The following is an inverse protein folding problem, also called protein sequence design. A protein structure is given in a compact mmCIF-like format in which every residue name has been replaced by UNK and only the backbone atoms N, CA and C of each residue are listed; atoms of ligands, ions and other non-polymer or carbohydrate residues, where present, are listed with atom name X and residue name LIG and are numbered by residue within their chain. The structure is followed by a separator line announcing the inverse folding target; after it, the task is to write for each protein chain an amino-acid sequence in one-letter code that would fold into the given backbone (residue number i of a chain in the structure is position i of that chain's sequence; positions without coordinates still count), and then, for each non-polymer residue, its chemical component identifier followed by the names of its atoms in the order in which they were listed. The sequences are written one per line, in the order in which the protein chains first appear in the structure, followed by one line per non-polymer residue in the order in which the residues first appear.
data_IF_915154826350
#
_entry.id   IF_915154826350
#
_cell.length_a   1.000
_cell.length_b   1.000
_cell.length_c   1.000
_cell.angle_alpha   90.00
_cell.angle_beta   90.00
_cell.angle_gamma   90.00
#
_symmetry.space_group_name_H-M   'P 1'
#
loop_
_entity.id
_entity.type
_entity.pdbx_description
1 polymer ?
#
# COMPACT_ATOMS: atom_id res chain seq x y z
N UNK A 1 38.23 18.33 -21.92
CA UNK A 1 37.74 18.39 -20.37
C UNK A 1 36.47 19.38 -20.58
N UNK A 2 35.69 19.87 -21.24
CA UNK A 2 34.11 20.05 -21.59
C UNK A 2 33.30 18.98 -21.79
N UNK A 3 33.47 17.99 -22.01
CA UNK A 3 32.92 16.27 -22.11
C UNK A 3 32.72 15.39 -20.51
N UNK A 4 33.62 15.02 -20.34
CA UNK A 4 33.71 14.96 -19.09
C UNK A 4 32.83 15.83 -17.72
N UNK A 5 33.20 16.99 -17.86
CA UNK A 5 31.97 18.20 -17.19
C UNK A 5 30.34 17.81 -17.01
N UNK A 6 30.26 17.49 -18.16
CA UNK A 6 28.78 17.07 -18.95
C UNK A 6 28.55 15.82 -18.22
N UNK A 7 29.50 14.88 -18.67
CA UNK A 7 28.71 13.65 -18.18
C UNK A 7 29.16 13.52 -16.73
N UNK A 8 29.33 14.07 -15.78
CA UNK A 8 29.55 14.44 -14.69
C UNK A 8 28.47 15.03 -14.11
N UNK A 9 27.57 15.84 -14.79
CA UNK A 9 26.54 16.78 -14.69
C UNK A 9 25.36 15.69 -15.17
N UNK A 10 25.59 15.36 -15.95
CA UNK A 10 24.42 14.13 -16.38
C UNK A 10 24.21 12.95 -15.55
N UNK A 11 25.24 12.26 -15.50
CA UNK A 11 25.68 11.43 -14.20
C UNK A 11 25.08 11.91 -12.62
N UNK A 12 25.61 13.20 -12.29
CA UNK A 12 24.96 13.69 -11.14
C UNK A 12 23.86 13.57 -11.03
N UNK A 13 22.62 14.11 -12.37
CA UNK A 13 21.53 14.65 -12.61
C UNK A 13 20.77 13.07 -12.52
N UNK A 14 21.36 12.07 -13.21
CA UNK A 14 20.87 10.59 -13.21
C UNK A 14 21.11 10.44 -11.87
N UNK A 15 21.82 10.53 -11.07
CA UNK A 15 22.03 9.94 -9.64
C UNK A 15 20.96 11.10 -8.94
N UNK A 16 20.91 12.49 -8.89
CA UNK A 16 20.32 13.14 -7.63
C UNK A 16 18.93 12.81 -8.65
N UNK A 17 18.21 12.61 -9.78
CA UNK A 17 16.99 12.27 -10.15
C UNK A 17 16.63 10.66 -9.98
N UNK A 18 17.47 9.81 -9.30
CA UNK A 18 17.37 8.66 -9.02
C UNK A 18 17.61 8.42 -7.64
N UNK A 19 18.39 9.95 -6.84
CA UNK A 19 18.79 9.77 -5.58
C UNK A 19 17.41 9.38 -4.70
N UNK A 20 16.46 8.45 -4.95
CA UNK A 20 15.83 7.64 -4.12
C UNK A 20 14.91 8.43 -3.56
N UNK A 21 13.56 9.04 -4.10
CA UNK A 21 12.30 8.63 -3.74
C UNK A 21 11.92 7.18 -3.23
N UNK A 22 12.02 7.26 -1.72
CA UNK A 22 12.07 5.96 -0.88
C UNK A 22 10.34 5.69 -1.50
N UNK A 23 10.59 4.47 -1.94
CA UNK A 23 8.94 3.63 -2.93
C UNK A 23 7.81 3.69 -0.94
N UNK A 24 7.45 3.92 -1.57
CA UNK A 24 6.16 4.12 -0.42
C UNK A 24 4.96 3.68 -0.46
N UNK A 25 4.35 2.21 0.28
CA UNK A 25 3.29 1.41 0.01
C UNK A 25 2.71 1.63 1.90
N UNK A 26 1.32 0.88 1.54
CA UNK A 26 0.40 0.41 2.38
C UNK A 26 0.27 -0.83 2.11
N UNK A 27 0.70 -1.82 3.45
CA UNK A 27 -0.36 -3.28 3.98
C UNK A 27 -1.58 -2.91 4.87
N UNK A 28 -3.18 -3.54 4.44
CA UNK A 28 -3.41 -3.11 4.87
C UNK A 28 -4.27 -4.41 5.41
N UNK A 29 -4.53 -4.33 6.19
CA UNK A 29 -5.10 -5.48 6.81
C UNK A 29 -6.77 -5.33 7.85
N UNK A 30 -7.46 -7.15 8.10
CA UNK A 30 -8.25 -6.64 8.58
C UNK A 30 -8.60 -6.73 10.47
N UNK A 31 -9.44 -6.27 10.96
CA UNK A 31 -9.05 -6.84 12.33
C UNK A 31 -10.52 -6.26 13.21
N UNK A 32 -11.09 -6.72 13.90
CA UNK A 32 -12.01 -5.95 14.95
C UNK A 32 -11.61 -5.30 15.67
N UNK A 33 -12.47 -4.09 16.19
CA UNK A 33 -12.12 -3.12 17.48
C UNK A 33 -11.22 -2.40 16.68
N UNK A 34 -10.83 -2.15 15.41
CA UNK A 34 -9.47 -1.16 15.57
C UNK A 34 -9.81 0.53 14.92
N UNK A 35 -8.81 0.92 15.24
CA UNK A 35 -8.79 2.37 14.65
C UNK A 35 -7.48 2.85 13.70
N UNK A 36 -7.61 3.14 12.60
CA UNK A 36 -6.72 3.16 11.58
C UNK A 36 -6.24 4.38 11.90
N UNK A 37 -6.27 5.17 12.88
CA UNK A 37 -5.36 6.34 12.97
C UNK A 37 -4.38 6.12 14.08
N UNK A 38 -4.65 5.31 14.73
CA UNK A 38 -4.09 4.62 15.89
C UNK A 38 -3.16 3.35 16.17
N UNK A 39 -3.80 2.36 15.01
CA UNK A 39 -3.65 1.04 15.00
C UNK A 39 -2.76 0.76 13.25
N UNK A 40 -1.05 1.40 13.72
CA UNK A 40 -0.16 1.25 12.48
C UNK A 40 0.70 1.27 12.89
N UNK A 41 1.56 0.79 12.00
CA UNK A 41 3.10 1.08 12.01
C UNK A 41 3.94 0.72 10.71
N UNK A 42 4.85 1.33 10.72
CA UNK A 42 6.20 1.76 9.69
C UNK A 42 7.29 0.76 9.62
N UNK A 43 7.75 -0.07 8.67
CA UNK A 43 8.95 -0.98 8.42
C UNK A 43 9.54 0.21 7.52
N UNK A 44 10.62 0.75 7.71
CA UNK A 44 11.38 1.48 6.80
C UNK A 44 12.54 1.21 6.84
N UNK A 45 12.97 1.13 5.56
CA UNK A 45 14.32 0.64 4.56
C UNK A 45 14.80 1.90 3.87
N UNK A 46 16.23 1.81 3.25
CA UNK A 46 16.69 3.22 2.38
C UNK A 46 15.88 3.32 0.92
N UNK A 47 15.23 2.27 0.54
CA UNK A 47 14.50 3.14 -0.86
C UNK A 47 12.93 1.97 -0.56
N UNK A 48 12.46 1.09 0.71
CA UNK A 48 11.23 0.70 0.64
C UNK A 48 10.66 1.23 2.04
N UNK A 49 9.09 2.21 2.37
CA UNK A 49 8.73 1.98 3.15
C UNK A 49 7.04 1.63 3.28
N UNK A 50 7.17 0.78 4.37
CA UNK A 50 5.29 -0.41 4.62
C UNK A 50 4.98 0.49 5.13
N UNK A 51 3.63 1.12 5.32
CA UNK A 51 2.61 1.22 6.87
C UNK A 51 1.95 -0.18 6.58
N UNK A 52 2.10 -0.51 7.16
CA UNK A 52 0.86 -1.68 8.24
C UNK A 52 -0.19 -1.06 8.70
N UNK A 53 -1.30 -1.18 8.53
CA UNK A 53 -2.49 -0.53 8.80
C UNK A 53 -4.26 -1.26 9.19
N UNK A 54 -4.38 -1.30 10.37
CA UNK A 54 -5.33 -2.41 10.72
C UNK A 54 -6.50 -1.17 10.31
N UNK A 55 -7.85 -2.56 9.74
CA UNK A 55 -9.10 -1.35 9.40
C UNK A 55 -10.10 -2.64 9.69
N UNK A 56 -11.21 -2.06 10.10
CA UNK A 56 -12.28 -2.67 10.30
C UNK A 56 -13.45 -3.40 9.62
N UNK A 57 -13.21 -2.72 8.20
CA UNK A 57 -14.33 -2.98 7.05
C UNK A 57 -13.22 -2.62 5.77
N UNK A 58 -14.23 -3.48 4.31
CA UNK A 58 -13.70 -2.34 3.16
C UNK A 58 -14.15 -1.36 3.31
N UNK A 59 -14.69 -0.74 3.32
CA UNK A 59 -15.39 0.52 3.74
C UNK A 59 -14.56 1.37 3.96
N UNK A 60 -13.90 1.13 5.23
CA UNK A 60 -12.66 1.79 6.07
C UNK A 60 -11.41 1.73 5.24
N UNK A 61 -11.01 0.58 4.81
CA UNK A 61 -9.77 0.91 3.97
C UNK A 61 -10.19 1.95 2.85
N UNK A 62 -11.15 1.77 2.24
CA UNK A 62 -11.30 2.98 0.89
C UNK A 62 -11.71 4.14 1.48
N UNK A 63 -11.60 4.77 2.56
CA UNK A 63 -11.92 5.68 3.69
C UNK A 63 -10.25 6.15 3.36
N UNK A 64 -9.63 5.44 4.26
CA UNK A 64 -7.95 5.70 4.29
C UNK A 64 -7.09 5.98 2.71
N UNK A 65 -7.57 5.51 1.54
CA UNK A 65 -7.02 5.78 0.35
C UNK A 65 -6.39 7.34 0.22
N UNK A 66 -7.44 8.01 0.34
CA UNK A 66 -6.76 9.83 0.01
C UNK A 66 -5.67 10.07 0.83
N UNK A 67 -6.11 9.73 2.39
CA UNK A 67 -4.92 9.84 2.89
C UNK A 67 -3.37 9.35 2.77
N UNK A 68 -4.08 8.20 2.86
CA UNK A 68 -2.51 7.40 2.73
C UNK A 68 -1.67 7.94 0.91
N UNK A 69 -2.10 8.35 0.04
CA UNK A 69 -1.73 8.71 -1.50
C UNK A 69 -1.19 10.30 -1.21
N UNK A 70 -1.93 11.14 -0.37
CA UNK A 70 -1.41 12.24 0.18
C UNK A 70 -0.38 12.30 0.64
N UNK A 71 0.13 10.91 2.02
CA UNK A 71 1.82 10.92 2.77
C UNK A 71 2.30 10.05 1.92
N UNK A 72 2.19 10.02 0.38
CA UNK A 72 3.10 9.47 -0.58
C UNK A 72 3.18 8.03 -1.33
N UNK A 73 1.96 7.31 -0.91
CA UNK A 73 1.62 5.92 -0.80
C UNK A 73 1.11 5.79 -2.31
N UNK A 74 1.88 4.80 -3.17
CA UNK A 74 1.55 4.59 -4.77
C UNK A 74 1.42 3.26 -4.79
N UNK A 75 1.58 2.44 -3.87
CA UNK A 75 1.32 1.01 -3.99
C UNK A 75 -0.15 0.52 -2.64
N UNK A 76 -1.14 -0.48 -2.27
CA UNK A 76 -1.58 -0.83 -1.56
C UNK A 76 -1.34 -2.32 -1.81
N UNK A 77 -0.75 -3.20 -1.03
CA UNK A 77 -0.96 -4.38 -0.25
C UNK A 77 -2.28 -4.66 0.39
N UNK A 78 -3.23 -5.87 -0.16
CA UNK A 78 -4.38 -6.18 1.03
C UNK A 78 -3.91 -7.46 1.83
N UNK A 79 -4.37 -7.78 2.90
CA UNK A 79 -4.38 -8.86 3.49
C UNK A 79 -5.12 -9.69 3.10
N UNK A 80 -5.33 -11.32 3.09
CA UNK A 80 -6.10 -11.92 2.57
C UNK A 80 -7.42 -12.20 3.05
N UNK A 81 -7.77 -11.29 3.94
CA UNK A 81 -8.87 -10.63 4.40
C UNK A 81 -10.04 -10.22 3.38
N UNK A 82 -9.43 -9.50 2.61
CA UNK A 82 -9.72 -9.06 1.33
C UNK A 82 -10.36 -10.33 0.35
N UNK A 83 -11.32 -10.42 0.33
CA UNK A 83 -11.99 -11.58 -0.87
C UNK A 83 -12.29 -10.78 -1.83
N UNK A 84 -12.68 -11.44 -2.89
CA UNK A 84 -13.04 -10.85 -4.37
C UNK A 84 -13.73 -9.23 -4.11
N UNK A 85 -14.35 -9.10 -3.46
CA UNK A 85 -15.08 -8.04 -4.12
C UNK A 85 -14.70 -6.97 -3.13
N UNK A 86 -13.92 -7.25 -1.75
CA UNK A 86 -12.89 -6.39 -1.37
C UNK A 86 -11.84 -6.02 -2.11
N UNK A 87 -11.17 -6.61 -2.52
CA UNK A 87 -10.20 -6.03 -3.84
C UNK A 87 -10.85 -5.63 -4.59
N UNK A 88 -11.72 -6.10 -5.70
CA UNK A 88 -12.49 -5.19 -6.78
C UNK A 88 -12.62 -3.61 -5.90
N UNK A 89 -13.42 -3.88 -4.59
CA UNK A 89 -13.88 -2.13 -3.93
C UNK A 89 -12.42 -1.27 -3.92
N UNK A 90 -11.54 -1.08 -3.33
CA UNK A 90 -10.27 -0.93 -3.07
C UNK A 90 -9.80 -0.62 -4.20
N UNK A 91 -9.86 -1.06 -5.43
CA UNK A 91 -9.04 -0.96 -6.53
C UNK A 91 -9.55 0.00 -7.51
N UNK A 92 -11.58 -0.14 -7.72
CA UNK A 92 -12.31 0.99 -7.78
C UNK A 92 -12.00 1.89 -7.31
N UNK A 93 -11.51 1.98 -5.90
CA UNK A 93 -11.32 3.26 -5.27
C UNK A 93 -10.33 4.34 -5.48
N UNK A 94 -9.45 3.46 -5.62
CA UNK A 94 -7.86 4.07 -6.40
C UNK A 94 -7.89 4.95 -7.32
N UNK A 95 -8.82 4.79 -8.10
CA UNK A 95 -9.04 5.51 -9.09
C UNK A 95 -7.89 5.77 -10.40
N UNK A 96 -6.85 4.80 -10.28
CA UNK A 96 -6.17 4.48 -10.89
C UNK A 96 -4.49 5.12 -10.41
N UNK A 97 -5.00 5.64 -9.36
CA UNK A 97 -3.81 6.37 -9.03
C UNK A 97 -2.70 5.57 -8.03
N UNK A 98 -3.13 4.57 -7.57
CA UNK A 98 -2.26 3.61 -6.69
C UNK A 98 -2.59 2.25 -7.42
N UNK A 99 -1.82 1.55 -7.17
CA UNK A 99 -1.45 0.01 -7.80
C UNK A 99 -2.01 -0.86 -6.29
N UNK A 100 -2.45 -1.96 -6.92
CA UNK A 100 -3.49 -2.56 -5.80
C UNK A 100 -2.95 -4.06 -6.26
N UNK A 101 -1.92 -4.89 -4.82
CA UNK A 101 -1.96 -5.90 -4.88
C UNK A 101 -2.66 -6.56 -3.65
N UNK A 102 -2.31 -8.09 -3.62
CA UNK A 102 -3.27 -8.93 -2.28
C UNK A 102 -2.84 -9.74 -1.95
N UNK A 103 -2.53 -10.65 -0.99
CA UNK A 103 -1.90 -11.94 -0.84
C UNK A 103 -3.45 -12.58 -0.26
N UNK A 104 -3.04 -13.95 -1.37
CA UNK A 104 -4.35 -14.53 -1.41
C UNK A 104 -4.51 -16.20 -1.01
N UNK A 105 -5.70 -16.16 -0.64
CA UNK A 105 -6.28 -17.44 0.20
C UNK A 105 -7.73 -17.77 -0.36
N UNK A 106 -8.20 -18.84 -0.85
CA UNK A 106 -9.04 -18.65 -1.23
C UNK A 106 -10.63 -19.00 0.21
N UNK A 107 -9.57 -19.88 1.18
CA UNK A 107 -10.13 -19.75 2.50
C UNK A 107 -9.28 -19.67 3.59
N UNK A 108 -10.04 -18.78 4.20
CA UNK A 108 -8.74 -17.67 5.26
C UNK A 108 -8.59 -18.48 6.28
N UNK A 109 -7.23 -19.40 7.07
CA UNK A 109 -7.05 -20.05 8.15
C UNK A 109 -7.14 -18.94 9.43
N UNK A 110 -7.32 -17.76 9.84
CA UNK A 110 -7.86 -17.33 10.72
C UNK A 110 -8.75 -16.66 10.59
N UNK A 111 -9.88 -17.14 9.77
CA UNK A 111 -11.45 -16.54 9.65
C UNK A 111 -12.56 -18.24 9.06
N UNK A 112 -11.87 -18.70 10.49
CA UNK A 112 -12.54 -20.08 10.56
C UNK A 112 -12.81 -20.53 9.22
N UNK A 113 -11.61 -20.71 8.18
CA UNK A 113 -11.89 -21.25 7.00
C UNK A 113 -12.98 -20.67 5.62
N UNK A 114 -13.43 -19.55 6.24
CA UNK A 114 -14.45 -18.71 5.08
C UNK A 114 -13.83 -18.26 4.54
N UNK A 115 -14.46 -17.26 3.47
CA UNK A 115 -14.13 -15.76 2.96
C UNK A 115 -14.02 -14.84 3.36
N UNK A 116 -13.21 -13.57 3.41
CA UNK A 116 -13.47 -12.44 3.86
C UNK A 116 -15.14 -11.73 3.66
N UNK A 117 -14.70 -12.20 1.90
CA UNK A 117 -16.62 -11.81 1.32
C UNK A 117 -17.12 -12.11 1.80
N UNK A 118 -17.51 -12.63 2.83
CA UNK A 118 -18.51 -12.72 3.81
C UNK A 118 -18.88 -12.64 5.26
N UNK A 119 -17.56 -11.79 5.77
CA UNK A 119 -17.42 -11.19 7.69
C UNK A 119 -17.10 -9.59 6.84
N UNK A 120 -16.52 -8.73 5.68
CA UNK A 120 -16.04 -8.04 5.93
C UNK A 120 -16.47 -7.37 4.42
N UNK A 121 -17.75 -7.70 4.05
CA UNK A 121 -18.40 -6.86 2.59
C UNK A 121 -19.08 -5.66 3.41
#
# INVERSE_FOLDING_TARGET
MLGQKYDEFKHSISLYGVYMSCFKAAFIFLAPNVNPELDFQWVKTDSVHVKTIAVSSYQEACLQLDDLYSEGIRAIELCAGFGHVGVAKVKEQCLGRMQVGVVRFDIHPCLDNVSGDVLFS
#
